data_IF_298075406418
#
_entry.id   IF_298075406418
#
_cell.length_a   1.000
_cell.length_b   1.000
_cell.length_c   1.000
_cell.angle_alpha   90.00
_cell.angle_beta   90.00
_cell.angle_gamma   90.00
#
_symmetry.space_group_name_H-M   'P 1'
#
loop_
_entity.id
_entity.type
_entity.pdbx_description
1 polymer ?
#
# COMPACT_ATOMS: atom_id res chain seq x y z
N UNK A 1 5.97 8.34 2.76
CA UNK A 1 4.34 7.80 2.73
C UNK A 1 3.96 9.31 3.32
N UNK A 2 2.79 9.81 2.49
CA UNK A 2 2.41 11.04 3.55
C UNK A 2 1.00 11.82 2.85
N UNK A 3 0.05 12.78 3.19
CA UNK A 3 -0.91 13.11 2.86
C UNK A 3 -1.23 13.90 1.54
N UNK A 4 -2.39 13.26 0.48
CA UNK A 4 -2.22 14.00 -0.84
C UNK A 4 -3.79 14.84 -0.40
N UNK A 5 -4.27 15.63 -1.24
CA UNK A 5 -5.91 16.61 -1.13
C UNK A 5 -5.75 16.91 0.47
N UNK A 6 -7.29 17.23 0.53
CA UNK A 6 -7.67 18.08 1.08
C UNK A 6 -8.93 17.91 1.66
N UNK A 7 -9.56 18.12 2.53
CA UNK A 7 -11.26 17.94 3.26
C UNK A 7 -11.22 15.90 2.97
N UNK A 8 -12.35 16.52 2.78
CA UNK A 8 -12.96 14.98 2.72
C UNK A 8 -12.20 13.82 1.29
N UNK A 9 -11.28 14.80 0.74
CA UNK A 9 -10.55 14.22 -0.11
C UNK A 9 -9.26 13.71 0.34
N UNK A 10 -9.18 13.80 1.13
CA UNK A 10 -7.63 13.35 1.32
C UNK A 10 -7.28 11.98 2.12
N UNK A 11 -6.01 11.73 1.64
CA UNK A 11 -5.90 10.42 1.53
C UNK A 11 -4.68 10.18 1.69
N UNK A 12 -4.09 9.24 2.46
CA UNK A 12 -2.31 8.25 2.64
C UNK A 12 -1.92 8.08 1.16
N UNK A 13 -1.18 8.23 0.93
CA UNK A 13 -0.15 7.89 -0.40
C UNK A 13 1.42 8.30 -0.42
N UNK A 14 2.17 7.77 -1.54
CA UNK A 14 3.05 7.93 -2.08
C UNK A 14 3.17 9.38 -2.98
N UNK A 15 4.37 9.61 -3.29
CA UNK A 15 4.51 10.64 -4.13
C UNK A 15 4.14 10.20 -5.75
N UNK A 16 3.24 11.12 -6.57
CA UNK A 16 3.15 10.91 -7.44
C UNK A 16 2.13 9.62 -7.72
N UNK A 17 1.29 8.85 -6.49
CA UNK A 17 0.82 8.08 -6.29
C UNK A 17 1.35 6.94 -6.82
N UNK A 18 2.72 6.50 -7.28
CA UNK A 18 3.43 4.98 -7.27
C UNK A 18 3.10 4.18 -6.08
N UNK A 19 2.78 3.06 -7.04
CA UNK A 19 2.89 1.82 -5.63
C UNK A 19 3.69 1.62 -4.89
N UNK A 20 3.90 1.70 -3.91
CA UNK A 20 5.23 1.00 -2.34
C UNK A 20 6.15 0.51 -3.03
N UNK A 21 5.70 -0.26 -3.57
CA UNK A 21 7.16 -1.29 -4.64
C UNK A 21 7.95 -1.05 -5.44
N UNK A 22 7.08 0.14 -6.06
CA UNK A 22 8.28 0.69 -7.40
C UNK A 22 8.66 2.27 -6.68
N UNK A 23 7.83 2.73 -5.57
CA UNK A 23 8.46 3.80 -4.90
C UNK A 23 9.76 3.76 -4.44
N UNK A 24 10.67 4.80 -3.89
CA UNK A 24 11.85 4.58 -3.05
C UNK A 24 11.40 4.10 -1.63
N UNK A 25 10.67 2.58 -1.64
CA UNK A 25 10.82 1.66 -0.31
C UNK A 25 11.90 1.16 0.33
N UNK A 26 11.81 1.00 1.40
CA UNK A 26 12.70 -0.12 1.51
C UNK A 26 12.24 -0.95 2.48
N UNK A 27 10.74 -1.72 1.77
CA UNK A 27 10.36 -2.87 2.43
C UNK A 27 10.60 -3.17 3.84
N UNK A 28 10.59 -1.52 4.64
CA UNK A 28 11.25 -1.59 6.31
C UNK A 28 9.59 -2.15 7.05
N UNK A 29 8.69 -1.93 6.52
CA UNK A 29 7.10 -2.61 6.97
C UNK A 29 6.88 -1.65 8.21
N UNK A 30 7.00 -0.57 8.69
CA UNK A 30 6.77 0.50 9.29
C UNK A 30 5.59 0.81 9.23
N UNK A 31 4.91 1.44 7.85
CA UNK A 31 3.49 1.55 7.91
C UNK A 31 2.74 0.00 8.04
N UNK A 32 2.83 -0.81 7.44
CA UNK A 32 1.96 -1.77 7.88
C UNK A 32 1.80 -1.89 9.30
N UNK A 33 3.08 -1.86 10.29
CA UNK A 33 3.48 -2.46 11.70
C UNK A 33 2.23 -1.14 12.46
N UNK A 34 2.56 0.32 12.24
CA UNK A 34 1.79 1.34 13.15
C UNK A 34 0.30 1.61 12.58
N UNK A 35 -0.25 0.48 11.10
CA UNK A 35 -1.56 1.27 10.59
C UNK A 35 -2.55 0.57 11.30
N UNK A 36 -3.78 1.05 12.58
CA UNK A 36 -4.44 0.68 13.29
C UNK A 36 -5.82 -0.06 12.22
N UNK A 37 -5.96 0.61 11.20
CA UNK A 37 -7.20 0.47 10.34
C UNK A 37 -6.91 -1.12 9.49
N UNK A 38 -5.69 -1.34 9.40
CA UNK A 38 -5.38 -2.44 8.19
C UNK A 38 -5.65 -2.33 7.03
N UNK A 39 -5.43 -0.66 6.80
CA UNK A 39 -5.87 -0.16 5.22
C UNK A 39 -3.92 -0.27 4.56
N UNK A 40 -2.88 -0.88 5.46
CA UNK A 40 -2.09 -1.52 5.07
C UNK A 40 -1.43 -2.51 5.26
N UNK A 41 -1.34 -3.67 4.18
CA UNK A 41 -0.89 -5.27 4.77
C UNK A 41 0.12 -5.86 3.68
N UNK A 42 0.40 -6.36 3.98
CA UNK A 42 1.67 -7.00 3.22
C UNK A 42 0.60 -8.24 2.20
N UNK A 43 0.73 -8.24 1.08
CA UNK A 43 0.86 -8.92 -0.35
C UNK A 43 0.49 -10.51 0.35
N UNK A 44 -0.08 -11.30 0.44
CA UNK A 44 0.04 -12.73 0.33
C UNK A 44 0.33 -13.56 -0.72
N UNK A 45 1.46 -14.19 -0.54
CA UNK A 45 1.67 -15.01 -2.39
C UNK A 45 0.86 -15.87 -2.64
N UNK A 46 -0.39 -16.42 -1.49
CA UNK A 46 -1.65 -17.38 -1.81
C UNK A 46 -2.44 -16.51 -2.80
N UNK A 47 -2.59 -15.18 -2.57
CA UNK A 47 -3.62 -14.45 -3.18
C UNK A 47 -3.07 -14.00 -4.47
N UNK A 48 -2.02 -13.63 -4.99
CA UNK A 48 -1.69 -13.40 -6.35
C UNK A 48 -1.81 -14.94 -7.04
N UNK A 49 -1.38 -16.30 -6.78
CA UNK A 49 -1.81 -17.40 -7.51
C UNK A 49 -3.03 -17.63 -7.53
N UNK A 50 -4.19 -17.35 -7.20
CA UNK A 50 -5.72 -17.39 -7.20
C UNK A 50 -5.87 -16.22 -8.70
N UNK A 51 -5.70 -15.26 -8.64
CA UNK A 51 -6.06 -14.49 -9.96
C UNK A 51 -4.85 -14.64 -11.14
N UNK A 52 -3.62 -15.47 -10.65
CA UNK A 52 -3.11 -16.32 -12.30
C UNK A 52 -3.75 -17.47 -12.50
N UNK A 53 -4.60 -18.44 -12.11
CA UNK A 53 -5.37 -19.14 -12.22
C UNK A 53 -6.67 -19.42 -12.56
N UNK A 54 -7.38 -17.83 -12.57
CA UNK A 54 -8.59 -17.50 -13.17
C UNK A 54 -8.41 -16.66 -14.22
N UNK A 55 -7.48 -17.27 -15.34
CA UNK A 55 -7.63 -16.80 -16.48
C UNK A 55 -7.19 -17.51 -17.65
#
# INVERSE_FOLDING_TARGET
LGFAHRGFQRVVTTFADEPLGEFRCLECGECVRVCPSGALVFKDSTESKIKAKVR
#
